data_IF_412620388831
#
_entry.id   IF_412620388831
#
_cell.length_a   1.000
_cell.length_b   1.000
_cell.length_c   1.000
_cell.angle_alpha   90.00
_cell.angle_beta   90.00
_cell.angle_gamma   90.00
#
_symmetry.space_group_name_H-M   'P 1'
#
loop_
_entity.id
_entity.type
_entity.pdbx_description
1 polymer ?
#
# COMPACT_ATOMS: atom_id res chain seq x y z
N UNK A 1 -57.30 15.90 -46.16
CA UNK A 1 -56.20 15.45 -46.22
C UNK A 1 -55.10 16.29 -45.13
N UNK A 2 -54.46 15.44 -44.82
CA UNK A 2 -53.57 16.17 -43.10
C UNK A 2 -52.47 17.13 -43.61
N UNK A 3 -52.19 18.12 -43.69
CA UNK A 3 -51.59 18.70 -43.58
C UNK A 3 -50.38 18.91 -41.82
N UNK A 4 -49.63 17.98 -42.17
CA UNK A 4 -48.97 17.50 -40.41
C UNK A 4 -47.89 18.77 -40.39
N UNK A 5 -48.29 19.76 -39.21
CA UNK A 5 -47.03 20.77 -39.09
C UNK A 5 -45.86 20.49 -38.53
N UNK A 6 -44.56 20.29 -38.99
CA UNK A 6 -43.17 20.25 -38.55
C UNK A 6 -43.23 21.04 -37.25
N UNK A 7 -43.15 19.91 -36.34
CA UNK A 7 -43.00 20.53 -34.83
C UNK A 7 -41.34 20.08 -34.45
N UNK A 8 -40.20 21.22 -34.61
CA UNK A 8 -39.08 21.75 -34.50
C UNK A 8 -39.40 22.31 -33.14
N UNK A 9 -38.85 21.33 -31.86
CA UNK A 9 -37.83 22.21 -30.88
C UNK A 9 -38.87 22.75 -29.89
N UNK A 10 -38.77 21.77 -28.17
CA UNK A 10 -38.37 22.26 -27.16
C UNK A 10 -37.87 21.23 -26.26
N UNK A 11 -36.87 21.46 -25.89
CA UNK A 11 -35.95 21.08 -24.23
C UNK A 11 -35.97 19.82 -24.32
N UNK A 12 -35.47 18.70 -24.24
CA UNK A 12 -33.86 18.87 -23.36
C UNK A 12 -34.25 18.33 -22.10
N UNK A 13 -34.27 17.08 -22.14
CA UNK A 13 -34.02 15.92 -20.87
C UNK A 13 -32.83 15.12 -21.64
N UNK A 14 -31.60 15.95 -21.69
CA UNK A 14 -30.34 15.36 -21.82
C UNK A 14 -30.39 14.27 -20.72
N UNK A 15 -30.45 12.81 -21.01
CA UNK A 15 -30.76 11.84 -19.92
C UNK A 15 -30.14 12.19 -18.28
N UNK A 16 -31.14 12.20 -17.57
CA UNK A 16 -30.52 12.84 -16.23
C UNK A 16 -29.28 12.04 -15.62
N UNK A 17 -28.02 12.46 -15.86
CA UNK A 17 -26.82 12.42 -15.24
C UNK A 17 -27.19 11.95 -13.80
N UNK A 18 -27.12 10.27 -13.56
CA UNK A 18 -27.37 9.61 -12.53
C UNK A 18 -26.61 10.50 -11.53
N UNK A 19 -27.57 11.06 -10.92
CA UNK A 19 -27.38 12.19 -9.68
C UNK A 19 -26.18 11.04 -8.88
N UNK A 20 -26.09 9.84 -8.59
CA UNK A 20 -25.02 8.74 -8.05
C UNK A 20 -23.87 9.26 -8.58
N UNK A 21 -22.87 9.96 -8.38
CA UNK A 21 -21.20 10.19 -7.96
C UNK A 21 -20.89 9.00 -7.14
N UNK A 22 -20.52 8.03 -7.18
CA UNK A 22 -20.31 6.69 -6.84
C UNK A 22 -19.17 6.97 -6.34
N UNK A 23 -17.90 7.50 -5.57
CA UNK A 23 -16.73 7.30 -5.32
C UNK A 23 -16.18 5.68 -5.34
N UNK A 24 -15.96 4.56 -6.19
CA UNK A 24 -15.37 3.91 -6.88
C UNK A 24 -13.50 4.04 -6.35
N UNK A 25 -13.31 5.28 -6.26
CA UNK A 25 -11.93 5.37 -6.16
C UNK A 25 -11.24 5.36 -4.85
N UNK A 26 -12.08 5.58 -4.26
CA UNK A 26 -11.66 5.40 -2.32
C UNK A 26 -12.81 4.85 -1.36
N UNK A 27 -12.52 3.45 -2.03
CA UNK A 27 -13.73 2.68 -1.08
C UNK A 27 -13.25 2.35 0.34
N UNK A 28 -13.78 2.64 1.23
CA UNK A 28 -13.24 2.17 2.74
C UNK A 28 -14.31 1.15 3.29
N UNK A 29 -12.89 -0.01 4.19
CA UNK A 29 -13.96 -1.26 4.33
C UNK A 29 -14.41 -0.86 5.72
N UNK A 30 -15.94 -0.70 6.02
CA UNK A 30 -16.59 0.04 6.78
C UNK A 30 -16.58 -1.43 8.64
N UNK A 31 -16.40 -2.51 7.94
CA UNK A 31 -15.90 -3.51 8.83
C UNK A 31 -14.20 -3.40 9.68
N UNK A 32 -14.29 -3.94 11.13
CA UNK A 32 -13.45 -4.20 11.45
C UNK A 32 -12.45 -5.47 10.92
N UNK A 33 -11.40 -5.36 10.85
CA UNK A 33 -10.29 -6.45 10.19
C UNK A 33 -10.85 -7.63 11.42
N UNK A 34 -11.18 -8.95 10.19
CA UNK A 34 -11.31 -10.26 11.35
C UNK A 34 -10.54 -10.62 11.60
N UNK A 35 -9.90 -11.21 12.78
CA UNK A 35 -8.65 -11.49 13.19
C UNK A 35 -8.69 -13.20 12.37
N UNK A 36 -7.82 -13.82 12.28
CA UNK A 36 -7.32 -15.05 11.15
C UNK A 36 -6.52 -15.59 12.52
N UNK A 37 -5.68 -15.11 13.00
CA UNK A 37 -4.96 -15.49 13.80
C UNK A 37 -5.00 -14.94 15.53
N UNK A 38 -4.66 -15.39 16.65
CA UNK A 38 -4.65 -14.93 17.96
C UNK A 38 -3.62 -14.19 18.09
N UNK A 39 -3.09 -12.74 19.11
CA UNK A 39 -1.75 -12.32 19.48
C UNK A 39 -0.59 -12.85 19.68
N UNK A 40 -1.03 -13.95 20.23
CA UNK A 40 0.19 -14.56 20.57
C UNK A 40 0.49 -15.35 18.90
N UNK A 41 0.21 -15.78 17.87
CA UNK A 41 0.63 -16.81 16.77
C UNK A 41 0.99 -14.71 15.81
N UNK A 42 0.54 -13.59 15.87
CA UNK A 42 1.35 -13.26 15.10
C UNK A 42 2.55 -12.70 16.29
N UNK A 43 2.75 -12.70 17.45
CA UNK A 43 3.71 -12.10 17.73
C UNK A 43 4.84 -13.71 17.91
N UNK A 44 4.34 -14.55 17.50
CA UNK A 44 5.12 -15.96 17.24
C UNK A 44 5.95 -15.96 15.71
N UNK A 45 4.93 -15.45 14.85
CA UNK A 45 5.37 -15.04 13.36
C UNK A 45 6.41 -14.22 13.05
N UNK A 46 6.07 -13.06 13.93
CA UNK A 46 6.97 -12.04 14.03
C UNK A 46 8.04 -11.86 14.58
N UNK A 47 8.69 -13.21 15.54
CA UNK A 47 9.78 -13.68 16.39
C UNK A 47 10.47 -14.11 15.37
N UNK A 48 9.89 -15.05 14.61
CA UNK A 48 10.58 -16.15 13.36
C UNK A 48 10.66 -15.70 12.38
N UNK A 49 10.13 -14.57 12.36
CA UNK A 49 10.66 -13.76 11.08
C UNK A 49 11.82 -12.59 11.43
N UNK A 50 12.27 -12.06 12.48
CA UNK A 50 12.92 -12.16 12.61
C UNK A 50 14.30 -12.60 12.99
N UNK A 51 14.09 -13.87 13.33
CA UNK A 51 14.76 -14.64 13.47
C UNK A 51 15.52 -15.24 12.14
N UNK A 52 14.64 -15.63 11.48
CA UNK A 52 15.43 -15.62 9.89
C UNK A 52 16.08 -14.67 9.45
N UNK A 53 15.67 -13.16 9.32
CA UNK A 53 16.60 -12.34 9.26
C UNK A 53 17.52 -12.21 9.85
N UNK A 54 18.01 -12.76 11.30
CA UNK A 54 19.12 -12.31 12.17
C UNK A 54 20.46 -13.41 12.06
N UNK A 55 19.69 -14.79 11.63
CA UNK A 55 20.18 -15.73 11.48
C UNK A 55 20.77 -16.25 10.17
N UNK A 56 19.89 -16.44 9.03
CA UNK A 56 19.77 -16.90 7.79
C UNK A 56 20.23 -15.78 6.87
N UNK A 57 19.38 -14.21 7.48
CA UNK A 57 19.87 -13.32 6.75
C UNK A 57 19.10 -13.63 5.20
N UNK A 58 19.03 -12.79 3.85
CA UNK A 58 18.51 -12.16 2.81
C UNK A 58 19.68 -12.38 1.56
N UNK A 59 19.90 -12.52 0.34
CA UNK A 59 20.61 -12.32 -0.17
C UNK A 59 20.70 -10.82 -1.46
N UNK A 60 21.92 -9.81 -1.20
CA UNK A 60 21.22 -8.78 -1.38
C UNK A 60 21.97 -8.55 -2.73
N UNK A 61 21.34 -8.61 -3.54
CA UNK A 61 22.59 -8.82 -5.36
C UNK A 61 23.22 -6.99 -5.75
N UNK A 62 22.15 -5.82 -5.39
CA UNK A 62 22.91 -4.53 -5.50
C UNK A 62 24.18 -4.36 -4.31
N UNK A 63 25.18 -4.14 -4.91
CA UNK A 63 26.15 -4.12 -3.88
C UNK A 63 26.11 -2.43 -3.46
N UNK A 64 25.09 -1.43 -4.01
CA UNK A 64 25.54 -0.27 -3.03
C UNK A 64 24.28 -0.02 -1.59
N UNK A 65 23.24 -1.32 -1.98
CA UNK A 65 22.30 -1.49 -0.71
C UNK A 65 22.97 -2.67 0.10
N UNK A 66 24.04 -3.11 -0.28
CA UNK A 66 25.02 -3.73 1.02
C UNK A 66 25.73 -2.66 1.72
N UNK A 67 26.13 -1.91 0.82
CA UNK A 67 27.29 -1.02 1.70
C UNK A 67 26.01 -0.11 2.59
N UNK A 68 25.02 0.15 2.39
CA UNK A 68 23.78 1.12 3.16
C UNK A 68 23.26 0.20 4.43
N UNK A 69 23.31 -1.09 4.04
CA UNK A 69 22.68 -2.02 5.12
C UNK A 69 24.18 -2.10 6.14
N UNK A 70 25.53 -2.93 5.38
CA UNK A 70 26.82 -2.62 6.43
C UNK A 70 26.78 -1.27 7.32
N UNK A 71 26.68 0.39 6.50
CA UNK A 71 26.54 1.12 7.32
C UNK A 71 25.90 1.23 8.54
N UNK A 72 24.73 0.65 8.39
CA UNK A 72 23.19 0.61 9.21
C UNK A 72 23.72 -0.11 10.10
N UNK A 73 24.77 -1.32 10.27
CA UNK A 73 24.98 -2.06 11.24
C UNK A 73 25.01 -3.50 10.73
N UNK A 74 23.94 -4.16 10.01
CA UNK A 74 23.82 -5.05 9.36
C UNK A 74 25.32 -6.13 8.87
N UNK A 75 25.39 -7.40 9.14
CA UNK A 75 26.53 -7.88 8.74
C UNK A 75 25.77 -8.28 7.15
N UNK A 76 27.00 -8.25 6.52
CA UNK A 76 27.28 -8.83 5.26
C UNK A 76 28.11 -9.76 4.65
N UNK A 77 28.39 -10.93 4.19
CA UNK A 77 28.80 -11.62 3.48
C UNK A 77 29.45 -11.04 2.19
N UNK A 78 30.37 -10.96 1.96
CA UNK A 78 31.16 -10.50 0.41
C UNK A 78 30.76 -11.37 -0.72
N UNK A 79 31.18 -12.70 -0.44
CA UNK A 79 31.36 -14.14 -0.96
C UNK A 79 29.97 -14.87 -1.67
N UNK A 80 29.03 -14.22 -0.91
CA UNK A 80 27.49 -15.17 -0.69
C UNK A 80 26.29 -13.98 -1.00
N UNK A 81 26.73 -12.61 -0.91
CA UNK A 81 26.09 -11.44 -0.96
C UNK A 81 24.84 -11.29 -0.15
N UNK A 82 25.09 -12.32 1.43
CA UNK A 82 24.01 -12.30 1.85
C UNK A 82 24.27 -11.64 3.24
N UNK A 83 22.75 -10.91 3.78
CA UNK A 83 22.93 -10.04 4.55
C UNK A 83 22.15 -10.40 5.60
N UNK A 84 22.96 -10.27 6.86
CA UNK A 84 21.55 -10.38 8.27
C UNK A 84 21.72 -8.92 8.97
N UNK A 85 20.52 -9.42 9.30
CA UNK A 85 19.96 -8.10 9.91
C UNK A 85 19.03 -8.35 10.99
N UNK A 86 19.72 -7.70 11.91
CA UNK A 86 19.87 -7.18 13.37
C UNK A 86 18.19 -7.01 13.96
N UNK A 87 17.67 -7.47 15.02
CA UNK A 87 16.39 -6.86 15.72
C UNK A 87 16.86 -5.44 16.33
N UNK A 88 17.78 -5.16 16.33
CA UNK A 88 18.19 -4.03 16.76
C UNK A 88 18.47 -2.91 15.81
N UNK A 89 18.54 -3.68 14.37
CA UNK A 89 18.01 -2.44 13.30
C UNK A 89 16.97 -2.63 12.84
N UNK A 90 16.17 -4.07 12.88
CA UNK A 90 14.52 -3.88 12.32
C UNK A 90 13.29 -2.84 13.32
N UNK A 91 14.00 -2.76 14.61
CA UNK A 91 12.80 -2.46 15.62
C UNK A 91 12.34 -0.57 15.14
N UNK A 92 13.93 -0.08 15.68
CA UNK A 92 13.76 1.79 14.96
C UNK A 92 13.32 2.06 13.79
N UNK A 93 13.54 1.31 12.60
CA UNK A 93 13.05 1.13 11.44
C UNK A 93 11.70 1.13 11.00
N UNK A 94 10.98 -0.25 12.09
CA UNK A 94 10.11 -0.17 11.59
C UNK A 94 9.31 1.30 12.31
N UNK A 95 9.66 1.44 13.84
CA UNK A 95 9.15 2.63 14.57
C UNK A 95 9.10 3.78 13.77
N UNK A 96 10.36 4.03 12.81
CA UNK A 96 10.39 5.02 11.74
C UNK A 96 9.30 5.56 10.62
N UNK A 97 8.99 3.89 10.34
CA UNK A 97 7.96 3.97 9.63
C UNK A 97 6.83 4.73 8.80
N UNK A 98 6.22 6.02 8.59
CA UNK A 98 5.28 6.13 8.54
C UNK A 98 3.90 5.51 8.00
N UNK A 99 2.77 6.06 9.12
CA UNK A 99 1.31 4.84 9.39
C UNK A 99 0.50 4.89 7.82
N UNK A 100 0.45 6.08 7.67
CA UNK A 100 0.16 6.48 6.43
C UNK A 100 0.97 7.48 4.99
N UNK A 101 1.03 7.08 4.22
CA UNK A 101 1.44 8.05 3.12
C UNK A 101 0.86 8.70 1.87
N UNK A 102 0.55 9.78 1.79
CA UNK A 102 0.17 10.44 0.72
C UNK A 102 0.60 9.87 -0.87
N UNK A 103 0.13 9.86 -1.65
CA UNK A 103 0.43 9.13 -3.48
C UNK A 103 -0.15 9.99 -4.11
N UNK A 104 0.68 11.15 -4.82
CA UNK A 104 0.11 11.93 -5.40
C UNK A 104 0.21 11.03 -7.15
N UNK A 105 -1.07 11.56 -7.29
CA UNK A 105 -1.40 11.00 -8.94
C UNK A 105 -0.56 12.40 -10.12
N UNK A 106 -1.07 12.17 -11.41
CA UNK A 106 -0.62 12.87 -12.18
C UNK A 106 -1.96 13.49 -12.30
N UNK A 107 -3.31 13.04 -11.55
CA UNK A 107 -4.03 14.40 -11.08
C UNK A 107 -4.68 14.22 -10.09
N UNK A 108 -4.98 15.37 -9.15
CA UNK A 108 -5.05 15.39 -7.74
C UNK A 108 -6.37 14.74 -7.50
N UNK A 109 -7.56 14.47 -8.46
CA UNK A 109 -9.02 13.83 -8.05
C UNK A 109 -8.13 12.53 -7.97
N UNK A 110 -7.38 11.50 -8.14
CA UNK A 110 -6.53 10.46 -8.09
C UNK A 110 -5.84 10.18 -7.42
N UNK A 111 -5.25 11.18 -6.23
CA UNK A 111 -4.52 11.10 -5.49
C UNK A 111 -4.97 9.98 -4.36
N UNK A 112 -4.23 9.43 -3.69
CA UNK A 112 -4.85 7.77 -2.62
C UNK A 112 -4.00 8.14 -1.71
N UNK A 113 -4.32 7.91 -0.49
CA UNK A 113 -4.05 7.77 0.71
C UNK A 113 -3.53 6.49 1.18
N UNK A 114 -2.51 5.80 1.22
CA UNK A 114 -2.01 4.45 1.62
C UNK A 114 -2.08 4.33 3.27
N UNK A 115 -2.96 4.11 4.11
CA UNK A 115 -3.27 3.66 5.60
C UNK A 115 -3.61 2.52 5.81
N UNK A 116 -3.78 2.27 7.13
CA UNK A 116 -3.43 1.17 7.32
C UNK A 116 -5.21 0.34 7.39
N UNK A 117 -5.46 -0.64 6.71
CA UNK A 117 -7.25 -0.78 6.33
C UNK A 117 -8.24 0.42 5.54
N UNK A 118 -7.17 0.57 4.59
CA UNK A 118 -7.80 1.34 3.09
C UNK A 118 -8.20 0.63 2.43
#
# INVERSE_FOLDING_TARGET
DSRRERRRGRTGEAGSESSRKPNYRSLKNPFLPQPIFSDDQVASIHDTALRVLEELGIKVLLPQAREVLARAGALVDPETDMVRIGRDMVMPALASAPRSIHANAGARARDLLLELGS
#
